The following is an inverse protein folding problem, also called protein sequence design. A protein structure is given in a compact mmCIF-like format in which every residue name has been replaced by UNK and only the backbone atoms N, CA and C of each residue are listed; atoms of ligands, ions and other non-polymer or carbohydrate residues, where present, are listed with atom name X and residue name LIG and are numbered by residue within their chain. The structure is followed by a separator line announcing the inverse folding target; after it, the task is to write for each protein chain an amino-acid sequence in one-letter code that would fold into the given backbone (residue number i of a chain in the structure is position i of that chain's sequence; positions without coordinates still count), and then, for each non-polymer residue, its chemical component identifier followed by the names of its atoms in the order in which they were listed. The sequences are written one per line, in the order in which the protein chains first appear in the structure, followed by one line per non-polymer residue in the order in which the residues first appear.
data_IF_495700139378
#
_entry.id   IF_495700139378
#
_cell.length_a   1.000
_cell.length_b   1.000
_cell.length_c   1.000
_cell.angle_alpha   90.00
_cell.angle_beta   90.00
_cell.angle_gamma   90.00
#
_symmetry.space_group_name_H-M   'P 1'
#
loop_
_entity.id
_entity.type
_entity.pdbx_description
1 polymer ?
#
# COMPACT_ATOMS: atom_id res chain seq x y z
N UNK A 1 -12.20 81.04 -74.77
CA UNK A 1 -12.05 79.83 -74.40
C UNK A 1 -12.04 80.06 -72.76
N UNK A 2 -12.38 79.63 -72.26
CA UNK A 2 -12.56 80.06 -70.68
C UNK A 2 -12.80 78.73 -70.08
N UNK A 3 -11.09 79.01 -69.12
CA UNK A 3 -11.10 77.61 -67.90
C UNK A 3 -11.83 77.67 -67.01
N UNK A 4 -12.50 76.86 -66.65
CA UNK A 4 -13.02 76.81 -65.32
C UNK A 4 -12.44 76.71 -63.91
N UNK A 5 -11.71 77.21 -63.27
CA UNK A 5 -10.48 76.14 -62.17
C UNK A 5 -11.89 76.24 -60.65
N UNK A 6 -11.88 74.76 -60.87
CA UNK A 6 -13.21 74.80 -59.82
C UNK A 6 -11.99 74.20 -58.57
N UNK A 7 -12.12 75.16 -57.68
CA UNK A 7 -11.93 75.49 -56.24
C UNK A 7 -12.15 74.51 -55.31
N UNK A 8 -11.16 73.48 -54.86
CA UNK A 8 -11.85 71.89 -53.91
C UNK A 8 -11.83 73.15 -52.36
N UNK A 9 -12.88 73.34 -51.72
CA UNK A 9 -13.20 73.62 -50.40
C UNK A 9 -12.95 72.71 -49.56
N UNK A 10 -11.79 71.86 -48.93
CA UNK A 10 -11.80 70.83 -47.81
C UNK A 10 -12.42 71.80 -46.72
N UNK A 11 -13.93 71.71 -46.26
CA UNK A 11 -14.24 72.33 -45.27
C UNK A 11 -14.00 71.50 -43.65
N UNK A 12 -13.80 72.35 -42.69
CA UNK A 12 -13.42 71.79 -41.62
C UNK A 12 -14.60 70.71 -40.96
N UNK A 13 -15.32 70.49 -41.31
CA UNK A 13 -16.39 70.03 -41.19
C UNK A 13 -16.19 68.29 -41.35
N UNK A 14 -15.28 67.98 -42.01
CA UNK A 14 -15.00 66.82 -41.71
C UNK A 14 -13.45 66.19 -40.94
N UNK A 15 -12.72 67.19 -40.84
CA UNK A 15 -11.83 67.01 -39.61
C UNK A 15 -12.56 66.86 -37.92
N UNK A 16 -14.11 67.33 -37.90
CA UNK A 16 -14.71 67.35 -36.80
C UNK A 16 -14.75 66.29 -36.30
N UNK A 17 -16.11 65.91 -37.94
CA UNK A 17 -16.57 64.38 -37.86
C UNK A 17 -15.20 63.62 -37.67
N UNK A 18 -14.35 63.26 -37.69
CA UNK A 18 -13.21 62.19 -37.65
C UNK A 18 -13.05 62.43 -36.21
N UNK A 19 -12.97 63.32 -35.96
CA UNK A 19 -12.18 63.47 -34.01
C UNK A 19 -13.43 63.00 -33.27
N UNK A 20 -14.44 63.33 -33.97
CA UNK A 20 -15.53 63.30 -33.17
C UNK A 20 -16.20 61.12 -33.07
N UNK A 21 -16.20 60.74 -34.32
CA UNK A 21 -15.39 59.33 -34.20
C UNK A 21 -14.61 58.62 -33.74
N UNK A 22 -13.69 59.42 -33.41
CA UNK A 22 -12.31 58.48 -32.79
C UNK A 22 -12.59 58.96 -31.54
N UNK A 23 -13.14 59.97 -30.94
CA UNK A 23 -13.45 59.96 -29.25
C UNK A 23 -14.53 59.53 -28.67
N UNK A 24 -15.46 58.91 -30.02
CA UNK A 24 -16.27 57.67 -29.38
C UNK A 24 -16.12 56.57 -29.14
N UNK A 25 -14.95 56.13 -30.20
CA UNK A 25 -14.84 54.82 -29.90
C UNK A 25 -13.76 54.74 -28.59
N UNK A 26 -12.93 55.51 -28.68
CA UNK A 26 -11.93 55.79 -27.10
C UNK A 26 -12.66 55.44 -26.40
N UNK A 27 -13.76 56.04 -26.51
CA UNK A 27 -14.54 56.39 -25.02
C UNK A 27 -15.56 55.01 -25.04
N UNK A 28 -15.87 54.58 -25.80
CA UNK A 28 -16.24 53.31 -26.09
C UNK A 28 -15.76 51.97 -25.57
N UNK A 29 -14.49 51.79 -26.40
CA UNK A 29 -13.49 50.82 -26.57
C UNK A 29 -12.57 50.72 -24.97
N UNK A 30 -12.44 51.77 -24.54
CA UNK A 30 -11.20 51.81 -23.42
C UNK A 30 -12.34 51.09 -22.01
N UNK A 31 -12.88 51.38 -22.12
CA UNK A 31 -13.96 50.51 -20.63
C UNK A 31 -14.13 49.22 -20.50
N UNK A 32 -13.92 48.23 -21.80
CA UNK A 32 -13.92 47.18 -21.48
C UNK A 32 -13.06 46.51 -21.73
N UNK A 33 -11.92 46.90 -21.64
CA UNK A 33 -10.46 45.80 -21.37
C UNK A 33 -10.05 45.85 -20.21
N UNK A 34 -10.60 46.35 -19.15
CA UNK A 34 -10.61 45.71 -17.65
C UNK A 34 -11.41 44.89 -17.46
N UNK A 35 -11.15 43.20 -18.32
CA UNK A 35 -11.36 42.40 -17.36
C UNK A 35 -10.19 42.23 -16.68
N UNK A 36 -10.83 42.54 -15.42
CA UNK A 36 -9.67 41.88 -14.14
C UNK A 36 -10.15 40.62 -14.25
N UNK A 37 -9.14 40.25 -15.57
CA UNK A 37 -8.18 38.81 -15.61
C UNK A 37 -7.54 38.62 -14.03
N UNK A 38 -8.24 38.02 -13.34
CA UNK A 38 -7.68 37.49 -11.97
C UNK A 38 -6.80 36.32 -12.40
N UNK A 39 -5.59 36.22 -13.23
CA UNK A 39 -4.16 35.44 -13.46
C UNK A 39 -4.12 34.89 -11.86
N UNK A 40 -5.32 33.62 -11.76
CA UNK A 40 -5.14 32.56 -11.11
C UNK A 40 -3.59 31.59 -11.57
N UNK A 41 -2.67 31.89 -10.54
CA UNK A 41 -1.53 31.68 -11.18
C UNK A 41 -1.67 30.08 -11.34
N UNK A 42 -0.80 29.47 -12.10
CA UNK A 42 -0.77 27.94 -12.13
C UNK A 42 -0.11 27.44 -11.15
N UNK A 43 -0.97 26.43 -10.39
CA UNK A 43 -0.06 25.66 -8.71
C UNK A 43 0.90 24.39 -10.04
N UNK A 44 2.18 23.98 -9.34
CA UNK A 44 2.78 24.06 -9.55
C UNK A 44 3.51 22.47 -8.98
N UNK A 45 4.27 21.55 -9.78
CA UNK A 45 4.81 20.38 -8.89
C UNK A 45 3.69 19.62 -8.26
N UNK A 46 2.25 19.83 -9.23
CA UNK A 46 1.53 18.61 -8.49
C UNK A 46 1.47 16.90 -8.92
N UNK A 47 0.88 16.49 -7.20
CA UNK A 47 1.04 15.21 -7.54
C UNK A 47 -0.21 14.87 -6.86
N UNK A 48 -0.78 13.67 -7.01
CA UNK A 48 -1.83 12.95 -6.26
C UNK A 48 -1.31 11.69 -6.25
N UNK A 49 -1.25 11.45 -4.60
CA UNK A 49 -1.00 9.60 -4.45
C UNK A 49 -2.19 9.47 -3.74
N UNK A 50 -2.48 8.54 -4.26
CA UNK A 50 -3.70 7.38 -3.41
C UNK A 50 -3.18 6.55 -2.45
N UNK A 51 -3.50 5.86 -1.53
CA UNK A 51 -2.99 5.07 -0.34
C UNK A 51 -3.26 3.45 -1.36
N UNK A 52 -4.28 3.30 -2.43
CA UNK A 52 -5.13 2.35 -2.74
C UNK A 52 -5.50 3.23 -3.92
N UNK A 53 -5.54 2.38 -5.41
CA UNK A 53 -5.36 2.32 -6.70
C UNK A 53 -7.06 1.63 -7.10
N UNK A 54 -7.35 0.70 -5.85
CA UNK A 54 -8.37 -0.32 -6.25
C UNK A 54 -9.72 0.60 -6.59
N UNK A 55 -10.41 -0.05 -7.44
CA UNK A 55 -11.89 0.87 -7.78
C UNK A 55 -12.79 0.31 -6.30
N UNK A 56 -13.88 1.50 -6.29
CA UNK A 56 -14.70 1.12 -4.73
C UNK A 56 -13.69 0.79 -3.34
N UNK A 57 -12.60 0.95 -3.77
CA UNK A 57 -11.91 0.69 -2.59
C UNK A 57 -12.52 1.55 -1.53
N UNK A 58 -12.80 1.15 -0.53
CA UNK A 58 -14.11 1.39 0.87
C UNK A 58 -13.28 3.06 1.24
N UNK A 59 -14.27 4.10 1.78
CA UNK A 59 -13.68 5.16 2.42
C UNK A 59 -13.19 4.74 3.89
N UNK A 60 -13.30 4.23 4.75
CA UNK A 60 -12.84 3.37 5.81
C UNK A 60 -10.93 3.64 5.77
N UNK A 61 -10.76 3.91 4.53
CA UNK A 61 -9.15 3.05 4.53
C UNK A 61 -8.46 3.93 3.38
N UNK A 62 -9.19 4.87 2.62
CA UNK A 62 -8.39 5.27 1.37
C UNK A 62 -8.26 6.30 1.64
N UNK A 63 -6.87 7.21 1.90
CA UNK A 63 -6.09 8.31 1.60
C UNK A 63 -5.88 9.28 0.15
N UNK A 64 -6.49 10.14 -0.04
CA UNK A 64 -5.60 11.43 -1.05
C UNK A 64 -4.40 12.33 -0.45
N UNK A 65 -3.58 12.48 -1.17
CA UNK A 65 -1.96 13.54 -0.50
C UNK A 65 -1.68 13.90 -2.06
N UNK A 66 -2.04 14.85 -1.66
CA UNK A 66 -2.09 16.45 -2.38
C UNK A 66 -0.80 16.81 -2.02
N UNK A 67 0.11 16.61 -3.32
CA UNK A 67 1.85 17.97 -2.85
C UNK A 67 1.36 18.78 -3.92
N UNK A 68 1.73 19.78 -3.80
CA UNK A 68 1.73 20.86 -5.10
C UNK A 68 2.77 22.36 -4.37
N UNK A 69 2.86 23.22 -4.93
CA UNK A 69 3.47 24.59 -4.96
C UNK A 69 2.59 25.49 -5.52
N UNK A 70 1.95 26.42 -4.33
CA UNK A 70 1.52 27.49 -4.32
C UNK A 70 2.15 28.54 -5.09
N UNK A 71 2.20 29.52 -5.74
CA UNK A 71 3.14 30.25 -6.86
C UNK A 71 2.48 31.75 -6.37
N UNK A 72 1.93 32.03 -5.77
CA UNK A 72 1.16 33.28 -5.05
C UNK A 72 1.73 33.28 -3.50
N UNK A 73 2.06 34.48 -3.25
CA UNK A 73 2.23 34.77 -1.88
C UNK A 73 1.29 35.39 -1.45
N UNK A 74 -0.33 34.96 -1.51
CA UNK A 74 -1.20 35.62 -0.89
C UNK A 74 -1.74 34.69 0.21
N UNK A 75 -2.48 35.20 1.15
CA UNK A 75 -2.83 34.20 2.25
C UNK A 75 -3.93 33.31 1.88
N UNK A 76 -3.98 32.08 1.95
CA UNK A 76 -4.88 31.13 1.39
C UNK A 76 -5.87 31.15 2.95
N UNK A 77 -7.00 31.07 2.62
CA UNK A 77 -7.64 30.45 4.12
C UNK A 77 -8.90 29.67 3.98
N UNK A 78 -9.08 29.30 2.43
CA UNK A 78 -9.44 27.43 2.11
C UNK A 78 -8.95 27.15 0.73
N UNK A 79 -8.89 25.77 0.54
CA UNK A 79 -8.57 24.75 -1.13
C UNK A 79 -9.25 23.94 -1.39
N UNK A 80 -10.09 23.59 -2.49
CA UNK A 80 -10.42 23.05 -2.99
C UNK A 80 -9.96 21.63 -3.54
N UNK A 81 -10.28 20.56 -3.80
CA UNK A 81 -9.89 19.56 -4.61
C UNK A 81 -11.23 19.35 -5.48
N UNK A 82 -11.70 19.24 -7.00
CA UNK A 82 -12.61 19.22 -7.95
C UNK A 82 -12.41 17.97 -8.33
N UNK A 83 -13.23 16.54 -7.93
CA UNK A 83 -12.76 15.47 -8.58
C UNK A 83 -13.74 15.27 -9.54
N UNK A 84 -13.49 15.48 -10.67
CA UNK A 84 -13.82 15.64 -12.10
C UNK A 84 -13.63 14.01 -13.51
N UNK A 85 -14.76 13.63 -13.88
CA UNK A 85 -14.35 12.95 -15.20
C UNK A 85 -13.19 13.57 -16.46
N UNK A 86 -13.16 14.40 -16.52
CA UNK A 86 -12.54 15.72 -17.28
C UNK A 86 -11.68 16.54 -16.76
N UNK A 87 -10.74 16.99 -17.48
CA UNK A 87 -9.67 17.72 -17.10
C UNK A 87 -9.78 19.01 -17.06
N UNK A 88 -10.45 19.55 -17.72
CA UNK A 88 -11.51 20.67 -17.95
C UNK A 88 -12.91 21.12 -18.78
N UNK A 89 -13.43 22.01 -19.13
CA UNK A 89 -14.98 22.17 -19.19
C UNK A 89 -15.84 21.84 -18.06
N UNK A 90 -17.20 21.02 -18.48
CA UNK A 90 -17.95 20.94 -17.37
C UNK A 90 -17.11 19.88 -16.50
N UNK A 91 -17.72 19.30 -15.56
CA UNK A 91 -17.11 18.41 -14.06
C UNK A 91 -17.75 18.03 -14.07
N UNK A 92 -18.09 16.29 -14.35
CA UNK A 92 -18.67 15.61 -14.15
C UNK A 92 -17.89 14.83 -12.54
N UNK A 93 -18.63 14.35 -11.53
CA UNK A 93 -17.69 13.57 -10.36
C UNK A 93 -17.65 11.76 -11.06
N UNK A 94 -16.91 11.79 -11.14
CA UNK A 94 -16.72 9.97 -10.94
C UNK A 94 -17.93 9.17 -10.24
N UNK A 95 -17.86 7.93 -10.90
CA UNK A 95 -19.33 7.44 -10.48
C UNK A 95 -18.67 6.65 -9.09
N UNK A 96 -19.15 6.87 -8.09
CA UNK A 96 -19.50 5.99 -7.06
C UNK A 96 -17.46 6.50 -6.12
N UNK A 97 -17.28 7.79 -6.17
CA UNK A 97 -16.74 8.43 -5.44
C UNK A 97 -17.77 9.31 -4.74
N UNK A 98 -16.54 9.58 -3.19
CA UNK A 98 -17.30 9.63 -1.97
C UNK A 98 -16.55 10.34 -1.13
N UNK A 99 -17.05 11.79 -1.07
CA UNK A 99 -16.03 12.37 -0.03
C UNK A 99 -16.78 12.78 1.24
N UNK A 100 -18.26 12.06 1.66
CA UNK A 100 -19.18 12.48 2.50
C UNK A 100 -18.74 11.61 3.91
N UNK A 101 -17.68 11.17 4.01
CA UNK A 101 -16.91 10.80 4.67
C UNK A 101 -15.50 11.40 5.39
N UNK A 102 -14.94 12.03 4.18
CA UNK A 102 -13.65 12.41 4.22
C UNK A 102 -13.32 13.29 5.69
N UNK A 103 -12.09 13.30 6.01
CA UNK A 103 -11.25 13.95 7.32
C UNK A 103 -9.92 14.16 6.58
N UNK A 104 -9.12 15.16 7.81
CA UNK A 104 -8.02 15.40 7.72
C UNK A 104 -7.03 14.23 8.01
N UNK A 105 -6.22 14.11 7.28
CA UNK A 105 -5.59 13.22 8.33
C UNK A 105 -4.56 13.63 9.08
N UNK A 106 -3.77 14.75 8.59
CA UNK A 106 -3.06 15.59 9.51
C UNK A 106 -3.38 17.33 9.06
N UNK A 107 -2.65 17.58 9.74
CA UNK A 107 -2.97 19.09 9.44
C UNK A 107 -2.25 19.46 8.46
N UNK A 108 -2.33 20.55 7.12
CA UNK A 108 -1.59 20.70 5.59
C UNK A 108 -0.26 21.21 6.26
N UNK A 109 0.99 20.97 5.45
CA UNK A 109 2.15 21.55 5.61
C UNK A 109 2.28 22.92 4.42
N UNK A 110 3.02 23.87 5.06
CA UNK A 110 3.23 24.91 4.88
C UNK A 110 2.46 25.57 3.85
N UNK A 111 0.79 25.08 3.84
CA UNK A 111 -0.47 26.08 3.11
C UNK A 111 -0.61 27.76 4.25
N UNK A 112 -0.01 27.58 5.10
CA UNK A 112 -0.27 28.91 6.52
C UNK A 112 0.07 28.54 7.51
N UNK A 113 -0.73 28.93 8.82
CA UNK A 113 -0.93 28.54 9.56
C UNK A 113 -0.76 26.79 9.95
N UNK A 114 0.00 26.18 11.16
CA UNK A 114 0.23 25.04 11.07
C UNK A 114 -0.67 24.16 11.77
N UNK A 115 -2.21 24.94 12.26
CA UNK A 115 -3.19 24.02 12.92
C UNK A 115 -4.33 24.81 12.54
N UNK A 116 -5.65 24.17 12.67
CA UNK A 116 -7.08 24.92 12.76
C UNK A 116 -7.52 24.58 11.18
N UNK A 117 -7.43 24.11 10.28
CA UNK A 117 -7.55 23.72 9.19
C UNK A 117 -8.25 22.52 9.86
N UNK A 118 -9.91 22.65 8.86
CA UNK A 118 -11.23 21.85 9.14
C UNK A 118 -11.79 21.63 7.84
N UNK A 119 -11.66 20.14 7.65
CA UNK A 119 -12.75 19.55 6.51
C UNK A 119 -14.10 20.04 5.98
N UNK A 120 -14.28 20.47 5.11
CA UNK A 120 -15.99 20.08 4.37
C UNK A 120 -16.58 19.50 3.88
N UNK A 121 -17.56 18.62 4.04
CA UNK A 121 -18.34 17.70 3.42
C UNK A 121 -19.31 17.74 2.61
N UNK A 122 -20.16 19.05 2.67
CA UNK A 122 -21.35 19.41 2.59
C UNK A 122 -21.15 19.40 0.72
N UNK A 123 -20.50 19.31 -0.01
CA UNK A 123 -20.18 19.02 -1.19
C UNK A 123 -19.73 18.25 -2.16
N UNK A 124 -20.63 17.60 -2.46
CA UNK A 124 -20.29 15.46 -3.19
C UNK A 124 -19.34 16.22 -4.25
N UNK A 125 -18.58 15.40 -4.38
CA UNK A 125 -17.26 15.48 -5.39
C UNK A 125 -16.01 16.69 -5.27
N UNK A 126 -16.45 17.07 -4.23
CA UNK A 126 -15.15 17.97 -3.99
C UNK A 126 -14.63 17.81 -2.67
N UNK A 127 -13.37 17.53 -2.03
CA UNK A 127 -12.64 17.82 -1.04
C UNK A 127 -11.74 18.90 -1.07
N UNK A 128 -12.26 19.68 0.35
CA UNK A 128 -12.83 20.98 0.85
C UNK A 128 -12.33 21.40 2.03
N UNK A 129 -11.01 22.09 2.58
CA UNK A 129 -10.53 22.41 3.84
C UNK A 129 -10.52 23.99 3.69
N UNK A 130 -10.91 24.40 5.05
CA UNK A 130 -10.76 25.68 4.96
C UNK A 130 -9.82 26.09 6.56
N UNK A 131 -9.61 27.13 6.66
CA UNK A 131 -9.00 27.60 8.38
C UNK A 131 -9.49 29.01 8.38
N UNK A 132 -10.89 29.57 8.36
CA UNK A 132 -11.11 31.35 9.31
C UNK A 132 -9.81 31.82 9.90
N UNK A 133 -9.26 33.11 9.52
CA UNK A 133 -8.39 33.74 10.19
C UNK A 133 -6.89 33.18 9.94
N UNK A 134 -6.93 32.19 8.87
CA UNK A 134 -5.47 32.30 8.40
C UNK A 134 -4.49 33.28 8.48
N UNK A 135 -3.32 33.83 8.84
CA UNK A 135 -2.58 35.11 8.65
C UNK A 135 -1.10 34.86 7.67
N UNK A 136 -0.74 33.48 7.35
CA UNK A 136 0.66 33.06 7.40
C UNK A 136 0.13 32.84 6.07
N UNK A 137 1.05 33.29 4.90
CA UNK A 137 1.30 32.71 3.45
C UNK A 137 1.58 31.61 3.13
N UNK A 138 1.23 30.89 2.13
CA UNK A 138 1.88 29.71 1.69
C UNK A 138 3.46 29.88 1.72
N UNK A 139 4.20 28.32 1.83
CA UNK A 139 5.79 28.45 1.76
C UNK A 139 6.04 26.97 1.12
N UNK A 140 6.99 27.26 0.69
CA UNK A 140 7.72 26.22 -0.11
C UNK A 140 6.57 24.83 -0.87
N UNK A 141 6.85 23.71 -0.57
CA UNK A 141 5.51 22.75 -0.91
C UNK A 141 4.63 22.34 -0.01
N UNK A 142 3.45 22.59 -0.70
CA UNK A 142 2.01 22.25 0.30
C UNK A 142 2.06 20.86 0.38
N UNK A 143 1.45 20.01 1.31
CA UNK A 143 0.68 18.47 1.71
C UNK A 143 -0.44 18.97 2.23
N UNK A 144 -1.30 18.49 1.59
CA UNK A 144 -2.78 17.99 2.32
C UNK A 144 -3.11 16.47 2.00
N UNK A 145 -3.44 16.01 3.65
CA UNK A 145 -4.00 14.62 3.31
C UNK A 145 -5.46 14.50 3.98
N UNK A 146 -6.32 14.09 3.09
CA UNK A 146 -7.28 13.67 3.05
C UNK A 146 -7.79 12.24 3.25
N UNK A 147 -8.00 11.59 4.55
CA UNK A 147 -8.64 10.49 4.54
C UNK A 147 -10.07 10.33 4.76
N UNK A 148 -10.47 8.66 4.67
CA UNK A 148 -11.76 8.25 4.42
C UNK A 148 -12.23 8.72 3.20
N UNK A 149 -11.68 8.86 1.98
CA UNK A 149 -12.46 8.78 0.55
C UNK A 149 -12.62 8.10 0.36
N UNK A 150 -13.60 7.57 -0.53
CA UNK A 150 -14.15 6.56 -1.27
C UNK A 150 -13.30 6.58 -2.60
N UNK A 151 -12.81 5.76 -3.68
CA UNK A 151 -12.65 5.69 -4.92
C UNK A 151 -13.87 5.43 -5.77
N UNK A 152 -13.37 6.48 -7.22
CA UNK A 152 -14.88 5.54 -8.01
C UNK A 152 -15.04 4.25 -8.24
N UNK A 153 -15.81 3.87 -8.53
CA UNK A 153 -15.71 2.18 -8.80
C UNK A 153 -15.57 1.78 -10.45
N UNK A 154 -15.78 2.32 -11.01
CA UNK A 154 -15.15 2.19 -12.50
C UNK A 154 -13.98 1.65 -12.43
N UNK A 155 -13.40 0.42 -12.86
CA UNK A 155 -11.91 -0.09 -12.62
C UNK A 155 -11.26 0.47 -14.15
N UNK A 156 -10.03 0.90 -13.79
CA UNK A 156 -9.25 1.45 -15.14
C UNK A 156 -9.67 2.78 -15.46
N UNK A 157 -10.39 3.27 -14.56
CA UNK A 157 -10.63 4.97 -15.12
C UNK A 157 -10.02 5.95 -14.51
N UNK A 158 -9.19 6.87 -15.37
CA UNK A 158 -8.72 7.52 -15.08
C UNK A 158 -9.82 9.10 -14.42
N UNK A 159 -9.19 9.91 -13.96
CA UNK A 159 -10.08 10.86 -12.90
C UNK A 159 -9.35 12.34 -12.90
N UNK A 160 -9.74 13.61 -12.59
CA UNK A 160 -8.85 14.58 -12.83
C UNK A 160 -9.05 15.37 -11.09
N UNK A 161 -8.26 15.73 -10.35
CA UNK A 161 -8.69 16.30 -9.29
C UNK A 161 -7.79 17.97 -9.81
N UNK A 162 -8.92 18.67 -9.91
CA UNK A 162 -9.07 20.12 -9.96
C UNK A 162 -8.72 21.11 -8.59
N UNK A 163 -7.60 21.58 -8.77
CA UNK A 163 -7.14 22.21 -7.56
C UNK A 163 -7.59 23.79 -7.67
N UNK A 164 -8.60 24.46 -6.56
CA UNK A 164 -8.52 25.12 -6.47
C UNK A 164 -7.96 25.97 -5.02
N UNK A 165 -7.29 27.18 -4.98
CA UNK A 165 -6.86 28.13 -3.40
C UNK A 165 -7.66 28.95 -3.79
N UNK A 166 -8.11 29.92 -2.22
CA UNK A 166 -8.91 31.23 -2.17
C UNK A 166 -8.49 31.92 -0.81
N UNK A 167 -8.48 33.00 -1.16
CA UNK A 167 -8.17 33.72 -0.14
C UNK A 167 -9.03 34.18 0.88
N UNK A 168 -10.37 33.64 0.57
CA UNK A 168 -11.21 33.85 1.75
C UNK A 168 -12.19 32.53 2.29
N UNK A 169 -12.40 32.22 3.35
CA UNK A 169 -12.44 30.55 4.47
C UNK A 169 -13.48 30.27 3.56
N UNK A 170 -14.69 30.61 2.78
CA UNK A 170 -15.90 30.10 2.69
C UNK A 170 -15.78 29.81 0.63
N UNK A 171 -14.84 29.61 -0.03
CA UNK A 171 -13.98 29.34 -0.94
C UNK A 171 -14.54 30.14 -2.16
N UNK A 172 -14.01 31.65 -1.25
CA UNK A 172 -14.20 32.71 -2.90
C UNK A 172 -12.82 33.43 -2.95
N UNK A 173 -12.66 34.52 -3.79
CA UNK A 173 -11.24 35.13 -4.05
C UNK A 173 -10.30 33.90 -4.62
N UNK A 174 -10.84 33.43 -5.58
CA UNK A 174 -10.05 32.78 -6.52
C UNK A 174 -8.35 33.29 -6.20
N UNK A 175 -7.23 32.43 -5.71
CA UNK A 175 -5.81 32.99 -6.12
C UNK A 175 -5.02 31.91 -7.21
N UNK A 176 -5.16 30.48 -6.83
CA UNK A 176 -4.37 29.65 -7.96
C UNK A 176 -5.03 28.41 -8.24
N UNK A 177 -5.02 27.97 -9.37
CA UNK A 177 -5.52 26.57 -9.32
C UNK A 177 -4.24 26.03 -10.39
N UNK A 178 -4.81 24.31 -10.57
CA UNK A 178 -3.84 23.40 -11.09
C UNK A 178 -4.77 22.06 -10.61
N UNK A 179 -4.78 21.39 -12.34
CA UNK A 179 -4.60 20.16 -12.63
C UNK A 179 -4.09 19.11 -12.22
N UNK A 180 -4.46 18.01 -11.89
CA UNK A 180 -3.29 16.43 -11.50
C UNK A 180 -4.83 15.12 -11.87
N UNK A 181 -4.27 14.76 -12.88
CA UNK A 181 -4.36 13.23 -12.71
C UNK A 181 -4.29 11.89 -11.69
N UNK A 182 -5.45 11.19 -11.80
CA UNK A 182 -5.37 9.96 -11.29
C UNK A 182 -5.94 8.83 -11.68
N UNK A 183 -6.21 7.40 -11.67
CA UNK A 183 -6.76 6.46 -11.85
C UNK A 183 -6.78 5.25 -10.94
N UNK A 184 -8.53 4.91 -10.83
CA UNK A 184 -8.49 3.09 -10.94
C UNK A 184 -8.08 2.22 -11.00
N UNK A 185 -7.37 1.37 -10.68
CA UNK A 185 -7.02 0.16 -11.33
C UNK A 185 -8.16 -1.18 -10.83
N UNK A 186 -8.08 -2.29 -11.65
CA UNK A 186 -8.39 -3.43 -11.31
C UNK A 186 -7.03 -4.36 -10.55
N UNK A 187 -7.67 -5.28 -9.47
CA UNK A 187 -6.72 -5.94 -8.50
C UNK A 187 -6.47 -7.43 -9.46
N UNK A 188 -5.07 -7.43 -9.36
CA UNK A 188 -4.46 -8.10 -9.98
C UNK A 188 -4.09 -9.30 -8.92
N UNK A 189 -5.00 -10.61 -8.82
CA UNK A 189 -5.22 -11.33 -8.19
C UNK A 189 -4.16 -12.49 -8.17
N UNK A 190 -2.76 -12.80 -7.86
CA UNK A 190 -1.96 -14.07 -7.54
C UNK A 190 -2.34 -14.96 -7.23
N UNK A 191 -2.78 -16.15 -7.94
CA UNK A 191 -2.81 -17.33 -7.32
C UNK A 191 -1.67 -18.20 -7.28
N UNK A 192 -0.99 -19.14 -6.63
CA UNK A 192 -0.37 -20.07 -6.31
C UNK A 192 -0.79 -21.18 -5.67
N UNK A 193 -0.03 -22.17 -6.16
CA UNK A 193 -0.09 -23.95 -6.00
C UNK A 193 0.73 -24.16 -5.41
N UNK A 194 1.70 -24.96 -4.35
CA UNK A 194 2.57 -25.46 -3.93
C UNK A 194 2.57 -26.72 -3.55
N UNK A 195 2.91 -28.06 -4.12
CA UNK A 195 2.70 -29.11 -3.92
C UNK A 195 2.95 -29.46 -2.92
N UNK A 196 2.14 -30.28 -1.86
CA UNK A 196 2.97 -31.01 -0.36
C UNK A 196 3.92 -32.04 -0.63
N UNK A 197 4.98 -31.26 -0.05
CA UNK A 197 6.51 -32.53 0.25
C UNK A 197 6.59 -32.87 1.62
N UNK A 198 7.36 -33.65 1.65
CA UNK A 198 7.88 -34.22 2.79
C UNK A 198 9.17 -34.47 2.93
N UNK A 199 10.20 -34.09 3.59
CA UNK A 199 11.53 -34.69 3.37
C UNK A 199 11.61 -35.50 4.96
N UNK A 200 12.09 -36.66 4.89
CA UNK A 200 12.80 -37.31 6.17
C UNK A 200 13.92 -38.06 5.78
N UNK A 201 14.59 -38.13 6.96
CA UNK A 201 16.11 -38.68 6.71
C UNK A 201 16.34 -39.08 8.21
N UNK A 202 17.34 -40.22 8.59
CA UNK A 202 17.73 -40.62 9.65
C UNK A 202 19.13 -41.24 9.38
N UNK A 203 19.95 -41.24 10.61
CA UNK A 203 21.44 -41.38 10.37
C UNK A 203 21.94 -41.53 11.67
N UNK A 204 23.49 -41.43 11.74
CA UNK A 204 24.37 -41.52 13.21
C UNK A 204 24.69 -39.93 13.57
N UNK A 205 24.41 -39.67 12.25
CA UNK A 205 24.48 -37.80 12.78
C UNK A 205 24.07 -37.05 11.75
N UNK A 206 23.51 -36.10 11.94
CA UNK A 206 22.86 -35.04 11.27
C UNK A 206 23.31 -33.61 11.75
N UNK A 207 23.96 -32.96 10.94
CA UNK A 207 23.90 -31.44 10.75
C UNK A 207 22.82 -30.34 10.96
N UNK A 208 22.45 -29.81 12.04
CA UNK A 208 21.52 -29.13 12.01
C UNK A 208 20.48 -30.00 11.58
N UNK A 209 19.44 -29.41 10.84
CA UNK A 209 18.48 -30.27 10.14
C UNK A 209 18.34 -30.73 8.75
N UNK A 210 19.57 -30.70 7.93
CA UNK A 210 19.59 -30.43 6.43
C UNK A 210 20.20 -32.09 6.45
N UNK A 211 19.02 -33.33 5.88
CA UNK A 211 18.99 -33.87 5.22
C UNK A 211 20.41 -34.51 4.40
N UNK A 212 20.73 -33.23 3.87
CA UNK A 212 22.11 -33.48 3.09
C UNK A 212 23.12 -33.89 3.38
N UNK A 213 23.34 -33.76 4.70
CA UNK A 213 24.58 -33.70 5.59
C UNK A 213 24.16 -35.34 6.26
N UNK A 214 23.53 -35.87 5.92
CA UNK A 214 22.96 -37.48 7.10
C UNK A 214 24.37 -38.20 6.81
N UNK A 215 25.03 -39.25 7.77
CA UNK A 215 25.82 -39.86 8.10
C UNK A 215 25.85 -41.03 8.98
N UNK A 216 26.18 -42.26 8.30
CA UNK A 216 26.07 -43.55 9.05
C UNK A 216 24.63 -44.20 9.23
N UNK A 217 24.85 -45.19 8.54
CA UNK A 217 23.54 -46.25 8.36
C UNK A 217 23.59 -47.08 9.48
N UNK A 218 24.39 -47.72 10.44
CA UNK A 218 23.99 -48.69 11.76
C UNK A 218 24.91 -47.97 12.95
N UNK A 219 23.43 -48.50 13.74
CA UNK A 219 24.48 -48.01 15.50
C UNK A 219 24.85 -49.19 15.81
N UNK A 220 26.33 -48.89 16.27
CA UNK A 220 26.64 -50.30 16.91
C UNK A 220 26.66 -50.61 18.49
N UNK A 221 25.99 -51.49 19.02
CA UNK A 221 25.90 -51.79 20.19
C UNK A 221 26.85 -51.94 20.95
N UNK A 222 27.97 -52.22 20.46
CA UNK A 222 28.98 -53.23 20.75
C UNK A 222 28.87 -53.90 21.62
N UNK A 223 29.35 -55.18 22.17
CA UNK A 223 29.56 -56.46 23.34
C UNK A 223 28.29 -56.46 24.11
N UNK A 224 27.22 -57.16 24.17
CA UNK A 224 25.99 -57.11 24.92
C UNK A 224 26.79 -57.78 26.10
N UNK A 225 26.63 -57.39 27.39
CA UNK A 225 26.87 -58.72 28.43
C UNK A 225 25.91 -58.43 29.44
N UNK A 226 25.74 -59.36 30.21
CA UNK A 226 24.55 -59.37 31.37
C UNK A 226 25.05 -58.69 32.97
N UNK A 227 25.90 -57.90 32.70
CA UNK A 227 25.93 -57.21 33.53
C UNK A 227 26.37 -55.52 33.21
N UNK A 228 25.42 -55.27 31.86
CA UNK A 228 25.53 -53.98 31.95
C UNK A 228 23.94 -53.89 30.69
N UNK A 229 23.90 -52.77 30.53
CA UNK A 229 22.83 -52.33 29.32
C UNK A 229 23.86 -51.73 28.15
N UNK A 230 23.51 -52.27 27.17
CA UNK A 230 23.69 -51.72 25.93
C UNK A 230 23.27 -50.27 25.10
N UNK A 231 23.59 -48.79 24.84
CA UNK A 231 22.64 -47.88 24.26
C UNK A 231 23.24 -47.46 23.12
N UNK A 232 22.49 -47.17 22.01
CA UNK A 232 23.35 -46.21 21.01
C UNK A 232 21.95 -45.16 20.49
N UNK A 233 22.63 -43.99 19.77
CA UNK A 233 21.84 -43.45 19.22
C UNK A 233 21.46 -43.25 17.79
N UNK A 234 20.61 -42.78 17.07
CA UNK A 234 20.48 -41.94 16.04
C UNK A 234 19.57 -40.97 16.39
N UNK A 235 19.71 -40.35 14.52
CA UNK A 235 18.82 -38.65 14.81
C UNK A 235 18.32 -39.28 13.58
N UNK A 236 17.21 -38.36 13.53
CA UNK A 236 16.26 -38.34 12.28
C UNK A 236 15.72 -36.64 12.29
N UNK A 237 15.44 -36.42 11.30
CA UNK A 237 14.64 -35.08 10.81
C UNK A 237 13.56 -35.30 9.35
N UNK A 238 12.80 -34.27 9.88
CA UNK A 238 11.62 -34.11 9.18
C UNK A 238 10.71 -33.08 9.59
N UNK A 239 10.61 -32.64 7.46
CA UNK A 239 9.69 -31.18 7.42
C UNK A 239 8.68 -31.61 6.35
N UNK A 240 7.83 -30.99 6.35
CA UNK A 240 6.86 -30.81 5.55
C UNK A 240 6.42 -29.38 5.63
N UNK A 241 5.86 -29.16 3.93
CA UNK A 241 4.68 -27.84 3.90
C UNK A 241 3.26 -28.54 4.10
N UNK A 242 3.02 -29.41 3.92
CA UNK A 242 1.71 -29.76 4.33
C UNK A 242 0.73 -29.66 5.78
N UNK A 243 0.19 -28.95 5.46
CA UNK A 243 -1.53 -28.00 6.16
C UNK A 243 -1.53 -28.72 7.57
N UNK A 244 -1.45 -30.64 7.35
CA UNK A 244 -1.89 -31.42 8.71
C UNK A 244 -1.07 -31.72 9.41
N UNK A 245 0.82 -31.55 8.69
CA UNK A 245 1.99 -31.69 9.55
C UNK A 245 2.22 -33.35 8.71
N UNK A 246 2.73 -33.92 9.72
CA UNK A 246 3.54 -35.65 9.92
C UNK A 246 3.44 -36.05 11.03
N UNK A 247 3.36 -37.69 10.70
CA UNK A 247 4.01 -37.73 11.52
C UNK A 247 4.50 -39.30 11.82
N UNK A 248 5.60 -39.57 12.44
CA UNK A 248 6.42 -40.53 12.44
C UNK A 248 6.03 -42.07 13.70
N UNK A 249 6.04 -43.39 12.74
CA UNK A 249 5.67 -44.15 13.67
C UNK A 249 6.57 -45.15 13.51
N UNK A 250 7.48 -45.56 14.30
CA UNK A 250 8.37 -46.71 14.28
C UNK A 250 7.51 -48.51 14.55
N UNK A 251 8.19 -49.21 13.96
CA UNK A 251 7.77 -50.41 13.65
C UNK A 251 9.16 -51.51 13.95
N UNK A 252 9.09 -52.75 14.95
CA UNK A 252 9.95 -53.33 14.45
C UNK A 252 9.57 -54.52 15.08
N UNK A 253 10.02 -55.52 14.96
CA UNK A 253 9.88 -56.86 15.72
C UNK A 253 10.96 -57.54 16.34
N UNK A 254 11.26 -58.44 17.06
CA UNK A 254 11.61 -59.12 18.18
C UNK A 254 13.43 -59.39 17.33
N UNK A 255 14.01 -59.00 17.98
CA UNK A 255 15.17 -59.52 17.27
C UNK A 255 15.55 -60.78 17.34
N UNK A 256 16.01 -61.69 16.79
CA UNK A 256 16.01 -63.12 16.52
C UNK A 256 17.85 -63.07 15.91
N UNK A 257 18.87 -64.23 16.18
CA UNK A 257 19.63 -64.63 15.95
C UNK A 257 19.52 -65.88 15.05
N UNK A 258 18.84 -65.78 13.80
CA UNK A 258 18.53 -67.37 12.87
C UNK A 258 19.85 -68.64 13.03
N UNK A 259 21.09 -67.45 12.82
CA UNK A 259 22.04 -68.62 12.86
C UNK A 259 23.00 -68.74 13.88
N UNK A 260 22.30 -68.40 14.94
CA UNK A 260 22.88 -68.95 16.77
C UNK A 260 22.18 -69.91 16.65
N UNK A 261 23.43 -70.74 17.64
CA UNK A 261 22.81 -71.84 18.61
C UNK A 261 21.37 -72.12 19.41
N UNK A 262 20.51 -71.97 19.26
CA UNK A 262 19.52 -72.07 19.87
C UNK A 262 18.57 -71.11 20.06
N UNK A 263 18.57 -70.25 18.76
CA UNK A 263 17.92 -69.29 18.10
C UNK A 263 17.61 -67.92 18.96
N UNK A 264 18.74 -67.69 19.79
CA UNK A 264 18.74 -66.83 20.60
C UNK A 264 17.42 -65.31 20.36
N UNK A 265 16.49 -64.61 21.34
CA UNK A 265 15.67 -63.57 20.58
C UNK A 265 16.46 -62.82 22.09
N UNK A 266 16.22 -61.14 21.43
CA UNK A 266 16.07 -60.58 22.30
C UNK A 266 14.88 -59.61 21.97
N UNK A 267 13.67 -59.36 22.53
CA UNK A 267 12.24 -59.06 22.96
C UNK A 267 12.32 -57.36 23.30
N UNK A 268 11.31 -56.96 22.48
CA UNK A 268 11.02 -55.94 22.41
C UNK A 268 10.01 -55.63 24.16
N UNK A 269 10.42 -54.52 24.61
CA UNK A 269 9.80 -54.30 25.55
C UNK A 269 8.42 -53.92 25.36
N UNK A 270 7.67 -54.42 25.97
CA UNK A 270 5.69 -54.65 26.13
C UNK A 270 5.01 -53.37 26.25
N UNK A 271 5.68 -52.55 27.02
CA UNK A 271 5.56 -51.28 27.67
C UNK A 271 6.57 -50.16 27.75
N UNK A 272 6.39 -48.46 27.80
CA UNK A 272 7.32 -48.10 28.11
C UNK A 272 8.06 -48.00 30.18
N UNK A 273 9.00 -48.77 29.76
CA UNK A 273 9.93 -49.42 31.44
C UNK A 273 11.32 -48.76 31.15
N UNK A 274 12.03 -49.11 31.99
CA UNK A 274 13.65 -49.21 31.85
C UNK A 274 13.61 -50.14 31.81
N UNK A 275 14.83 -50.43 31.05
CA UNK A 275 15.41 -51.92 30.78
C UNK A 275 16.07 -52.48 31.60
N UNK A 276 16.13 -53.54 32.23
CA UNK A 276 16.51 -54.64 32.92
C UNK A 276 17.44 -55.08 32.81
N UNK A 277 19.28 -54.77 33.59
CA UNK A 277 20.21 -55.29 33.47
C UNK A 277 19.87 -56.53 33.61
N UNK A 278 20.93 -57.81 32.59
CA UNK A 278 20.71 -59.45 32.61
C UNK A 278 19.63 -59.76 31.68
N UNK A 279 18.39 -58.99 31.51
CA UNK A 279 17.49 -59.03 30.56
C UNK A 279 17.66 -59.14 29.06
N UNK A 280 16.96 -60.02 28.30
CA UNK A 280 17.33 -59.80 26.50
C UNK A 280 16.27 -59.02 26.70
N UNK A 281 16.25 -57.96 26.74
CA UNK A 281 14.99 -56.90 26.35
C UNK A 281 15.57 -55.44 25.14
N UNK A 282 14.81 -54.69 24.65
CA UNK A 282 15.64 -53.78 23.80
C UNK A 282 14.27 -52.71 23.90
N UNK A 283 14.34 -51.29 23.86
CA UNK A 283 13.30 -50.54 23.77
C UNK A 283 14.22 -48.99 22.97
N UNK A 284 13.12 -48.18 23.08
CA UNK A 284 13.42 -46.88 22.09
C UNK A 284 12.84 -45.81 22.78
N UNK A 285 13.69 -44.64 23.27
CA UNK A 285 13.26 -43.83 23.63
C UNK A 285 13.47 -42.36 22.27
N UNK A 286 12.42 -41.68 22.00
CA UNK A 286 12.39 -40.56 21.14
C UNK A 286 13.03 -39.54 22.52
N UNK A 287 13.45 -38.35 21.69
CA UNK A 287 14.12 -37.38 22.51
C UNK A 287 14.09 -35.78 22.01
N UNK A 288 13.66 -34.94 22.12
CA UNK A 288 13.88 -33.52 21.49
C UNK A 288 15.18 -33.31 20.89
N UNK A 289 15.55 -32.95 20.20
CA UNK A 289 16.99 -32.13 19.67
C UNK A 289 17.32 -30.92 20.32
N UNK A 290 18.44 -30.50 21.12
CA UNK A 290 18.96 -29.50 21.84
C UNK A 290 19.33 -28.48 20.74
N UNK A 291 20.47 -28.78 19.79
CA UNK A 291 20.63 -27.80 19.08
C UNK A 291 20.87 -28.37 17.21
N UNK A 292 20.03 -27.85 16.83
CA UNK A 292 18.91 -26.72 17.10
C UNK A 292 17.54 -27.28 17.82
N UNK A 293 16.97 -26.62 18.19
CA UNK A 293 15.89 -27.16 19.40
C UNK A 293 15.14 -27.38 18.62
N UNK A 294 14.61 -28.86 18.36
CA UNK A 294 13.24 -29.59 17.44
C UNK A 294 12.69 -30.34 17.68
N UNK A 295 11.57 -30.53 17.61
CA UNK A 295 10.98 -31.83 18.57
C UNK A 295 10.92 -31.70 19.57
N UNK A 296 9.85 -32.90 20.45
CA UNK A 296 9.33 -32.81 21.91
C UNK A 296 9.94 -34.07 22.25
N UNK A 297 10.29 -34.31 23.75
CA UNK A 297 10.67 -35.60 23.94
C UNK A 297 9.27 -36.40 24.48
N UNK A 298 9.04 -37.55 23.82
CA UNK A 298 7.71 -37.84 24.05
C UNK A 298 7.60 -38.85 25.34
N UNK A 299 6.33 -38.21 26.50
CA UNK A 299 5.95 -38.30 27.25
C UNK A 299 4.42 -39.04 27.06
N UNK A 300 4.54 -39.86 28.02
CA UNK A 300 3.03 -41.32 27.69
C UNK A 300 3.31 -43.01 27.52
N UNK A 301 2.50 -43.58 27.68
CA UNK A 301 2.81 -45.17 27.52
C UNK A 301 2.85 -45.39 26.00
N UNK A 302 3.84 -45.43 24.79
CA UNK A 302 3.87 -45.73 23.68
C UNK A 302 3.73 -47.48 23.52
N UNK A 303 2.53 -47.55 22.90
CA UNK A 303 2.12 -49.18 22.73
C UNK A 303 3.01 -49.66 21.32
#
# INVERSE_FOLDING_TARGET
MTSIQKKYQSGPKRVFSLLAIAGLVFASGVTTFSTDHANAAQITARKLTLSSSSAAASNATTTYTFNFTIPSATVIQSAEAVICTTASGACTTPTGFLNSSSTLASQPTNLGDAAGWTVNTSTAGSLRLSKSGNVAAPTGSQTVVFGNVQNPTTSNQTFFARINTYSGASWTGAVDSGIVAAATTSQITLTGTMDEALTFCTGTSITGSNCGTVAGSAVNFGTFSSSGTSSGTSVMAASTNGGSGYAITVNGATMTCASCPGTPTIAALASQTASTTGSAQFGMNLRGNTTPSAGADISGSGT
#
